data_IF_418871704693
#
_entry.id   IF_418871704693
#
_cell.length_a   1.000
_cell.length_b   1.000
_cell.length_c   1.000
_cell.angle_alpha   90.00
_cell.angle_beta   90.00
_cell.angle_gamma   90.00
#
_symmetry.space_group_name_H-M   'P 1'
#
loop_
_entity.id
_entity.type
_entity.pdbx_description
1 polymer ?
#
# COMPACT_ATOMS: atom_id res chain seq x y z
N UNK A 1 13.21 28.63 4.98
CA UNK A 1 13.10 26.68 4.67
C UNK A 1 14.04 25.87 5.36
N UNK A 2 15.01 25.72 4.74
CA UNK A 2 15.91 25.20 4.97
C UNK A 2 16.21 24.74 6.90
N UNK A 3 15.91 25.70 7.73
CA UNK A 3 16.00 25.53 9.41
C UNK A 3 14.53 24.79 9.71
N UNK A 4 13.46 25.22 8.85
CA UNK A 4 11.76 24.37 9.36
C UNK A 4 12.02 23.13 8.96
N UNK A 5 13.20 22.68 7.93
CA UNK A 5 12.86 21.52 7.53
C UNK A 5 13.64 20.19 8.39
N UNK A 6 14.58 21.37 9.60
CA UNK A 6 14.81 20.74 10.37
C UNK A 6 14.33 20.12 11.84
N UNK A 7 12.74 20.85 11.77
CA UNK A 7 12.15 21.15 12.95
C UNK A 7 11.74 19.27 13.53
N UNK A 8 11.71 19.53 14.69
CA UNK A 8 11.14 18.15 15.05
C UNK A 8 9.51 17.99 15.23
N UNK A 9 8.50 18.85 14.77
CA UNK A 9 7.76 19.06 14.55
C UNK A 9 7.16 18.42 13.04
N UNK A 10 6.91 17.30 12.63
CA UNK A 10 6.33 16.71 11.86
C UNK A 10 5.96 17.49 10.40
N UNK A 11 4.77 18.38 10.82
CA UNK A 11 3.78 18.63 10.11
C UNK A 11 5.01 20.28 9.25
N UNK A 12 5.74 21.04 10.31
CA UNK A 12 5.87 22.02 9.94
C UNK A 12 7.14 21.26 9.11
N UNK A 13 8.06 20.66 9.34
CA UNK A 13 8.82 19.71 8.99
C UNK A 13 8.88 19.51 7.30
N UNK A 14 7.27 18.92 7.03
CA UNK A 14 6.81 18.16 6.07
C UNK A 14 6.50 19.19 4.95
N UNK A 15 5.84 20.44 5.51
CA UNK A 15 5.49 21.64 4.71
C UNK A 15 6.65 22.47 4.14
N UNK A 16 7.35 22.37 5.31
CA UNK A 16 8.99 22.95 4.67
C UNK A 16 9.59 22.10 3.52
N UNK A 17 9.85 21.05 3.89
CA UNK A 17 10.28 20.06 2.46
C UNK A 17 9.45 20.05 1.06
N UNK A 18 8.28 20.04 1.46
CA UNK A 18 7.36 20.28 0.10
C UNK A 18 7.40 21.61 -0.25
N UNK A 19 7.53 22.65 0.34
CA UNK A 19 8.01 23.98 -0.38
C UNK A 19 9.52 24.26 -1.04
N UNK A 20 10.45 23.12 -0.13
CA UNK A 20 11.61 23.19 -0.97
C UNK A 20 11.66 22.42 -2.24
N UNK A 21 10.71 21.41 -1.81
CA UNK A 21 10.62 20.75 -3.42
C UNK A 21 10.11 21.46 -4.93
N UNK A 22 8.78 22.27 -4.27
CA UNK A 22 8.22 22.72 -5.45
C UNK A 22 9.30 24.05 -5.80
N UNK A 23 10.30 24.33 -4.73
CA UNK A 23 11.49 25.44 -5.52
C UNK A 23 12.26 25.00 -6.20
N UNK A 24 12.70 23.49 -6.06
CA UNK A 24 13.55 22.92 -6.92
C UNK A 24 13.63 22.48 -7.81
N UNK A 25 11.80 22.07 -8.24
CA UNK A 25 11.42 21.78 -9.50
C UNK A 25 11.37 23.25 -10.01
N UNK A 26 10.98 23.99 -9.68
CA UNK A 26 10.38 25.66 -10.64
C UNK A 26 12.32 26.27 -11.82
N UNK A 27 11.85 24.91 -12.78
CA UNK A 27 12.96 25.47 -13.79
C UNK A 27 12.74 26.68 -14.68
N UNK A 28 11.69 27.80 -14.06
CA UNK A 28 11.49 28.59 -14.96
C UNK A 28 12.32 29.57 -14.61
N UNK A 29 12.83 29.52 -13.70
CA UNK A 29 14.28 30.21 -13.26
C UNK A 29 15.78 29.87 -14.07
N UNK A 30 16.29 30.67 -15.19
CA UNK A 30 17.61 30.49 -16.05
C UNK A 30 18.43 30.64 -15.16
N UNK A 31 18.54 30.67 -13.73
CA UNK A 31 19.77 30.62 -12.82
C UNK A 31 19.90 29.44 -12.14
N UNK A 32 20.70 28.30 -12.38
CA UNK A 32 21.40 27.97 -11.24
C UNK A 32 21.42 27.63 -10.61
N UNK A 33 20.80 27.30 -9.53
CA UNK A 33 20.76 26.73 -8.29
C UNK A 33 20.03 27.95 -7.77
N UNK A 34 18.87 27.73 -7.55
CA UNK A 34 17.98 28.93 -6.51
C UNK A 34 17.88 28.21 -5.41
N UNK A 35 18.23 27.67 -4.80
CA UNK A 35 17.92 27.10 -3.18
C UNK A 35 19.24 27.73 -2.89
N UNK A 36 19.11 28.67 -1.76
CA UNK A 36 19.98 29.04 -1.04
C UNK A 36 20.88 27.85 -0.04
N UNK A 37 22.22 27.80 0.30
CA UNK A 37 22.43 26.70 1.04
C UNK A 37 22.42 25.25 0.83
N UNK A 38 22.65 24.79 -0.51
CA UNK A 38 22.73 23.54 -0.83
C UNK A 38 23.15 22.65 0.41
N UNK A 39 24.37 23.10 0.63
CA UNK A 39 25.62 22.16 1.25
C UNK A 39 24.52 21.73 3.06
N UNK A 40 24.12 22.91 3.59
CA UNK A 40 23.38 22.97 4.67
C UNK A 40 21.78 22.29 4.30
N UNK A 41 21.52 21.97 3.24
CA UNK A 41 20.50 21.23 2.81
C UNK A 41 20.75 19.78 2.88
N UNK A 42 22.18 19.30 2.31
CA UNK A 42 22.68 17.88 2.14
C UNK A 42 22.60 17.21 3.36
N UNK A 43 23.19 18.24 4.39
CA UNK A 43 23.13 17.43 5.75
C UNK A 43 21.97 17.38 6.41
N UNK A 44 21.03 18.27 5.98
CA UNK A 44 19.69 18.30 6.94
C UNK A 44 19.02 17.11 6.20
N UNK A 45 18.91 16.87 5.11
CA UNK A 45 18.60 15.54 4.45
C UNK A 45 19.33 14.39 4.64
N UNK A 46 20.33 14.53 5.05
CA UNK A 46 21.50 13.26 5.39
C UNK A 46 20.69 12.75 7.11
N UNK A 47 20.67 13.80 7.98
CA UNK A 47 20.55 13.51 9.29
C UNK A 47 18.67 13.28 9.35
N UNK A 48 18.45 13.56 8.62
CA UNK A 48 16.81 13.04 8.31
C UNK A 48 16.82 11.86 7.73
N UNK A 49 17.22 11.60 7.13
CA UNK A 49 17.11 10.10 6.46
C UNK A 49 17.96 9.06 7.32
N UNK A 50 19.10 9.68 8.14
CA UNK A 50 19.31 9.22 9.40
C UNK A 50 18.30 8.45 10.41
N UNK A 51 17.65 10.21 10.93
CA UNK A 51 16.21 9.45 12.07
C UNK A 51 15.61 8.71 11.41
N UNK A 52 14.91 8.33 9.63
CA UNK A 52 13.93 7.80 9.45
C UNK A 52 14.67 6.65 9.52
N UNK A 53 15.73 6.00 9.15
CA UNK A 53 16.22 4.88 9.56
C UNK A 53 16.16 4.25 10.47
N UNK A 54 16.24 5.15 12.01
CA UNK A 54 15.89 4.36 13.14
C UNK A 54 14.12 4.22 13.94
N UNK A 55 13.56 4.91 12.87
CA UNK A 55 11.66 4.91 12.92
C UNK A 55 11.42 3.13 13.26
N UNK A 56 10.60 2.76 13.65
CA UNK A 56 9.78 1.61 13.37
C UNK A 56 8.87 1.77 12.40
N UNK A 57 8.13 0.77 12.26
CA UNK A 57 7.68 0.07 10.60
C UNK A 57 5.76 1.07 11.13
N UNK A 58 5.22 1.50 12.32
CA UNK A 58 4.46 2.00 12.57
C UNK A 58 4.58 3.60 12.28
N UNK A 59 5.81 4.21 12.78
CA UNK A 59 6.36 5.34 12.46
C UNK A 59 6.62 5.48 11.02
N UNK A 60 7.40 4.51 10.62
CA UNK A 60 7.77 4.80 8.51
C UNK A 60 6.07 4.80 8.39
N UNK A 61 5.16 4.35 8.84
CA UNK A 61 3.82 4.12 8.13
C UNK A 61 3.62 5.79 8.40
N UNK A 62 3.28 6.20 9.76
CA UNK A 62 2.96 7.86 9.42
C UNK A 62 3.85 8.78 9.14
N UNK A 63 5.34 8.79 9.17
CA UNK A 63 6.47 9.38 7.99
C UNK A 63 6.42 9.00 6.73
N UNK A 64 5.31 8.80 5.76
CA UNK A 64 5.28 8.52 4.65
C UNK A 64 5.22 9.39 3.74
N UNK A 65 5.03 10.70 3.94
CA UNK A 65 4.80 12.16 2.97
C UNK A 65 5.86 12.67 3.02
N UNK A 66 6.69 12.56 4.67
CA UNK A 66 8.12 12.87 4.91
C UNK A 66 9.07 12.20 3.83
N UNK A 67 9.14 10.76 3.85
CA UNK A 67 9.91 9.86 3.00
C UNK A 67 10.00 10.50 1.37
N UNK A 68 8.86 10.38 0.61
CA UNK A 68 8.34 10.85 -0.51
C UNK A 68 9.33 12.24 -0.64
N UNK A 69 8.82 12.82 -0.07
CA UNK A 69 9.69 14.28 -0.11
C UNK A 69 11.25 14.11 -0.14
N UNK A 70 11.66 13.69 0.75
CA UNK A 70 13.62 13.69 1.03
C UNK A 70 13.75 12.85 -0.15
N UNK A 71 13.23 11.67 -0.58
CA UNK A 71 13.54 10.64 -1.98
C UNK A 71 13.57 12.05 -3.20
N UNK A 72 12.44 12.34 -3.30
CA UNK A 72 12.08 13.29 -3.98
C UNK A 72 13.23 14.48 -4.01
N UNK A 73 13.35 15.13 -2.91
CA UNK A 73 14.30 16.74 -2.96
C UNK A 73 15.76 16.04 -2.97
N UNK A 74 16.03 14.99 -2.89
CA UNK A 74 17.64 14.33 -2.89
C UNK A 74 17.80 14.29 -4.42
N UNK A 75 16.59 13.53 -5.20
CA UNK A 75 17.03 13.28 -6.50
C UNK A 75 17.05 14.63 -7.74
N UNK A 76 15.85 15.76 -6.78
CA UNK A 76 15.92 16.84 -7.73
C UNK A 76 17.23 17.75 -7.40
N UNK A 77 18.07 17.47 -6.34
CA UNK A 77 18.73 18.49 -5.89
C UNK A 77 20.19 17.79 -6.55
N UNK A 78 20.24 17.19 -6.38
CA UNK A 78 21.75 16.12 -6.42
C UNK A 78 22.06 14.77 -7.51
N UNK A 79 21.12 14.62 -8.42
CA UNK A 79 20.46 14.06 -9.19
C UNK A 79 21.37 12.43 -8.78
N UNK A 80 21.03 11.98 -7.75
CA UNK A 80 21.55 10.82 -7.32
C UNK A 80 20.37 10.09 -6.35
N UNK A 81 20.26 8.80 -6.53
CA UNK A 81 19.56 8.07 -5.24
C UNK A 81 20.55 8.24 -3.80
N UNK A 82 18.57 9.00 -3.28
CA UNK A 82 18.77 8.81 -1.68
C UNK A 82 19.38 7.45 -1.53
N UNK A 83 19.78 7.62 0.31
CA UNK A 83 20.18 6.43 1.13
C UNK A 83 18.73 5.50 1.43
N UNK A 84 18.04 6.23 1.53
CA UNK A 84 16.40 5.80 1.61
C UNK A 84 15.95 4.24 0.62
N UNK A 85 16.21 4.35 -0.67
CA UNK A 85 16.30 3.68 -1.72
C UNK A 85 16.79 2.71 -1.12
N UNK A 86 18.77 2.71 -0.95
CA UNK A 86 19.34 1.22 -0.60
C UNK A 86 19.08 0.89 0.40
N UNK A 87 18.45 1.34 1.25
CA UNK A 87 17.82 1.05 3.03
C UNK A 87 16.18 0.12 2.69
N UNK A 88 15.36 0.54 1.16
CA UNK A 88 14.16 -0.49 1.06
C UNK A 88 13.38 0.64 1.39
N UNK A 89 13.53 1.82 2.45
CA UNK A 89 12.61 2.70 3.13
C UNK A 89 11.61 3.77 2.11
N UNK A 90 12.00 3.98 0.59
CA UNK A 90 11.57 4.62 -0.07
C UNK A 90 10.38 4.23 -0.20
N UNK A 91 8.58 5.19 0.13
CA UNK A 91 7.46 4.62 -0.64
C UNK A 91 7.39 4.26 -1.88
N UNK A 92 6.85 3.14 -2.52
CA UNK A 92 6.69 2.31 -3.48
C UNK A 92 5.33 3.06 -4.15
N UNK A 93 5.14 3.00 -5.00
CA UNK A 93 3.65 3.31 -6.00
C UNK A 93 3.00 1.71 -5.45
N UNK A 94 1.67 2.52 -4.91
CA UNK A 94 0.89 1.12 -4.39
C UNK A 94 1.36 0.22 -3.54
N UNK A 95 2.17 0.92 -2.19
CA UNK A 95 1.85 0.24 -0.98
C UNK A 95 0.71 0.65 0.04
N UNK A 96 0.21 1.85 -0.66
CA UNK A 96 -0.99 1.78 0.22
C UNK A 96 -2.53 1.82 -0.43
N UNK A 97 -1.99 0.66 -1.63
CA UNK A 97 -3.19 0.36 -2.84
C UNK A 97 -3.48 -0.90 -1.27
N UNK A 98 -5.26 -1.05 -1.55
CA UNK A 98 -5.60 -2.35 -0.78
C UNK A 98 -5.34 -3.83 -1.58
N UNK A 99 -4.62 -4.05 -0.53
CA UNK A 99 -4.20 -5.29 -1.01
C UNK A 99 -4.90 -6.25 -2.34
N UNK A 100 -4.62 -5.83 -3.77
CA UNK A 100 -4.96 -6.71 -4.33
C UNK A 100 -4.75 -7.66 -4.56
N UNK A 101 -5.64 -9.12 -4.35
CA UNK A 101 -4.36 -10.23 -4.58
C UNK A 101 -3.73 -10.58 -5.20
N UNK A 102 -3.10 -11.28 -5.10
CA UNK A 102 -2.28 -11.21 -6.61
C UNK A 102 -3.02 -12.27 -8.00
N UNK A 103 -2.90 -11.83 -8.99
CA UNK A 103 -4.05 -12.15 -10.04
C UNK A 103 -3.60 -13.78 -9.85
N UNK A 104 -4.03 -14.57 -9.92
CA UNK A 104 -4.25 -15.84 -9.97
C UNK A 104 -4.02 -16.58 -11.04
N UNK A 105 -2.56 -16.32 -11.74
CA UNK A 105 -2.18 -17.08 -12.72
C UNK A 105 -2.68 -18.91 -13.00
N UNK A 106 -2.31 -19.41 -12.13
CA UNK A 106 -2.65 -20.66 -12.23
C UNK A 106 -4.06 -21.14 -11.89
N UNK A 107 -5.03 -20.40 -11.38
CA UNK A 107 -6.60 -20.88 -11.51
C UNK A 107 -7.24 -20.91 -12.79
N UNK A 108 -6.32 -20.48 -13.78
CA UNK A 108 -6.88 -20.25 -15.03
C UNK A 108 -5.92 -21.55 -16.41
N UNK A 109 -5.15 -21.67 -15.20
CA UNK A 109 -4.21 -22.80 -16.20
C UNK A 109 -5.13 -24.42 -15.45
N UNK A 110 -4.97 -24.25 -14.36
CA UNK A 110 -5.17 -25.23 -14.03
C UNK A 110 -6.59 -25.16 -12.83
N UNK A 111 -7.99 -24.63 -13.89
CA UNK A 111 -8.95 -24.96 -13.32
C UNK A 111 -9.41 -26.97 -12.34
N UNK A 112 -9.63 -27.24 -11.74
CA UNK A 112 -10.16 -28.33 -10.97
C UNK A 112 -11.25 -28.29 -12.56
N UNK A 113 -11.75 -29.48 -12.77
CA UNK A 113 -13.12 -30.16 -13.12
C UNK A 113 -14.01 -29.91 -12.26
N UNK A 114 -13.89 -29.79 -11.28
CA UNK A 114 -14.90 -29.94 -10.15
C UNK A 114 -15.72 -28.23 -10.24
N UNK A 115 -14.81 -27.11 -10.26
CA UNK A 115 -15.10 -25.79 -10.50
C UNK A 115 -16.10 -25.37 -11.82
N UNK A 116 -15.29 -25.78 -12.95
CA UNK A 116 -16.54 -26.08 -14.26
C UNK A 116 -17.89 -26.44 -13.85
N UNK A 117 -18.09 -27.67 -13.41
CA UNK A 117 -19.75 -27.93 -13.29
C UNK A 117 -20.20 -27.18 -12.38
N UNK A 118 -19.64 -26.42 -10.96
CA UNK A 118 -20.35 -25.63 -9.91
C UNK A 118 -20.62 -24.23 -11.40
N UNK A 119 -19.85 -23.27 -12.15
CA UNK A 119 -20.57 -22.72 -12.91
C UNK A 119 -21.68 -22.74 -14.20
N UNK A 120 -21.98 -24.29 -14.44
CA UNK A 120 -22.39 -24.23 -15.45
C UNK A 120 -24.08 -24.58 -14.74
N UNK A 121 -24.40 -24.30 -13.65
CA UNK A 121 -25.34 -24.04 -13.05
C UNK A 121 -26.00 -23.01 -13.30
N UNK A 122 -27.41 -23.18 -14.15
CA UNK A 122 -28.28 -22.34 -14.67
C UNK A 122 -28.69 -21.29 -13.40
N UNK A 123 -28.23 -20.39 -13.32
CA UNK A 123 -28.93 -19.25 -12.13
C UNK A 123 -30.78 -19.71 -12.75
N UNK A 124 -31.20 -19.90 -10.89
CA UNK A 124 -33.24 -19.47 -11.29
C UNK A 124 -33.90 -18.18 -12.04
N UNK A 125 -34.27 -19.26 -13.10
CA UNK A 125 -34.78 -18.25 -14.08
C UNK A 125 -36.29 -17.47 -12.64
N UNK A 126 -36.25 -15.82 -12.50
CA UNK A 126 -37.45 -15.43 -12.31
C UNK A 126 -38.01 -15.19 -13.11
N UNK A 127 -39.38 -16.27 -13.22
CA UNK A 127 -40.29 -15.34 -14.21
C UNK A 127 -41.42 -17.01 -13.66
N UNK A 128 -42.63 -15.88 -13.76
CA UNK A 128 -44.43 -16.43 -12.86
C UNK A 128 -45.28 -17.70 -13.18
N UNK A 129 -45.51 -18.69 -12.25
CA UNK A 129 -46.44 -19.22 -12.47
C UNK A 129 -46.71 -20.13 -13.07
N UNK A 130 -46.97 -21.62 -13.39
CA UNK A 130 -47.67 -22.33 -12.89
C UNK A 130 -47.36 -23.82 -12.61
N UNK A 131 -47.72 -24.16 -11.25
CA UNK A 131 -48.41 -25.96 -11.24
C UNK A 131 -47.14 -26.85 -10.59
N UNK A 132 -47.27 -27.50 -9.29
CA UNK A 132 -46.86 -28.96 -8.82
C UNK A 132 -45.02 -28.70 -8.71
N UNK A 133 -45.13 -29.08 -7.18
CA UNK A 133 -43.79 -29.88 -6.68
C UNK A 133 -42.85 -29.34 -6.37
N UNK A 134 -42.61 -28.92 -5.48
CA UNK A 134 -41.01 -29.00 -4.43
C UNK A 134 -40.49 -29.55 -4.85
N UNK A 135 -39.38 -29.85 -5.27
CA UNK A 135 -38.16 -30.69 -5.23
C UNK A 135 -37.04 -29.90 -4.84
N UNK A 136 -36.65 -29.73 -4.09
CA UNK A 136 -35.42 -29.11 -3.53
C UNK A 136 -34.09 -29.94 -4.11
N UNK A 137 -33.61 -29.97 -4.47
CA UNK A 137 -31.98 -30.56 -5.25
C UNK A 137 -31.54 -31.40 -3.50
N UNK A 138 -31.26 -32.42 -3.42
CA UNK A 138 -30.61 -32.94 -1.82
C UNK A 138 -29.13 -32.25 -1.53
N UNK A 139 -29.23 -31.69 -0.71
CA UNK A 139 -28.17 -31.05 0.13
C UNK A 139 -27.90 -32.22 0.90
N UNK A 140 -26.33 -33.14 0.45
CA UNK A 140 -25.80 -33.86 1.30
C UNK A 140 -24.95 -33.70 2.28
N UNK A 141 -25.67 -33.19 3.36
CA UNK A 141 -25.00 -32.87 4.51
C UNK A 141 -24.41 -34.49 5.04
N UNK A 142 -23.22 -34.34 4.98
CA UNK A 142 -22.77 -35.45 5.60
C UNK A 142 -23.26 -35.78 7.39
N UNK A 143 -23.25 -36.84 7.93
CA UNK A 143 -23.42 -36.87 9.28
C UNK A 143 -22.76 -36.26 10.21
N UNK A 144 -22.46 -34.92 10.63
CA UNK A 144 -21.30 -34.73 11.60
C UNK A 144 -21.28 -35.35 12.74
N UNK A 145 -20.35 -35.33 13.56
CA UNK A 145 -20.41 -36.33 14.84
C UNK A 145 -21.25 -36.79 15.85
N UNK A 146 -21.64 -37.23 16.28
CA UNK A 146 -22.70 -37.72 17.13
C UNK A 146 -22.06 -38.04 18.49
N UNK A 147 -22.58 -36.46 19.36
CA UNK A 147 -22.16 -36.54 20.90
C UNK A 147 -23.44 -37.54 21.63
N UNK A 148 -22.59 -38.68 22.00
CA UNK A 148 -23.16 -39.49 22.77
C UNK A 148 -23.73 -38.83 24.11
N UNK A 149 -24.74 -38.71 24.51
CA UNK A 149 -24.87 -38.50 25.75
C UNK A 149 -25.71 -39.58 26.38
N UNK A 150 -24.64 -40.39 27.20
CA UNK A 150 -25.29 -41.44 28.03
C UNK A 150 -25.98 -40.64 29.71
N UNK A 151 -27.04 -41.39 29.34
CA UNK A 151 -27.86 -41.35 30.55
C UNK A 151 -27.86 -42.38 31.48
N UNK A 152 -27.83 -42.91 32.51
CA UNK A 152 -28.37 -44.04 33.46
C UNK A 152 -27.82 -44.08 35.24
N UNK A 153 -28.10 -43.74 35.83
CA UNK A 153 -29.03 -44.16 36.79
C UNK A 153 -29.51 -42.98 37.62
#
# INVERSE_FOLDING_TARGET
MIHLASSDDSLVREAALGGLLELAQDKTSDAGNVLPDQDKLKDVLRSRIEGISMMDADDLHAAREERQLVDSLWKECYNEPSSLREKGLVVLPGEDAPQQPPPDVAGKMFEPPLRAWAAARPAPREDSDSGSGKKDPPLLLGPGPSSNANSSS
#
